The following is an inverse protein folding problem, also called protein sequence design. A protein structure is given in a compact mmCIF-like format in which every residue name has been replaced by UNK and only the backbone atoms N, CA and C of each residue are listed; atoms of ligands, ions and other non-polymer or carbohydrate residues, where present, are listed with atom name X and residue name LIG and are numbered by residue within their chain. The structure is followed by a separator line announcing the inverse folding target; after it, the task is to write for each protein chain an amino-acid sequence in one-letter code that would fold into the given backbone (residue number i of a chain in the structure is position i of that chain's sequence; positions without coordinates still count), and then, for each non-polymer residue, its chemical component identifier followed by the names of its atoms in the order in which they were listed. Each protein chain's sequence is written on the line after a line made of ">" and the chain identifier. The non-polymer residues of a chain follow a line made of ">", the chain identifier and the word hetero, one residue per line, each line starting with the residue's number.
data_IF_552791463612
#
_entry.id   IF_552791463612
#
_cell.length_a   1.000
_cell.length_b   1.000
_cell.length_c   1.000
_cell.angle_alpha   90.00
_cell.angle_beta   90.00
_cell.angle_gamma   90.00
#
_symmetry.space_group_name_H-M   'P 1'
#
loop_
_entity.id
_entity.type
_entity.pdbx_description
1 polymer ?
#
# COMPACT_ATOMS: atom_id res chain seq x y z
N UNK A 1 10.15 17.55 -15.62
CA UNK A 1 10.08 17.24 -14.85
C UNK A 1 11.35 16.47 -14.45
N UNK A 2 11.10 16.63 -13.99
CA UNK A 2 11.96 15.78 -13.27
C UNK A 2 11.81 14.72 -12.74
N UNK A 3 11.00 14.28 -13.18
CA UNK A 3 11.71 12.93 -12.57
C UNK A 3 12.34 11.65 -12.15
N UNK A 4 13.97 12.69 -13.36
CA UNK A 4 14.60 11.72 -12.91
C UNK A 4 15.23 11.42 -11.71
N UNK A 5 14.61 12.32 -11.18
CA UNK A 5 15.97 12.17 -10.20
C UNK A 5 15.56 11.45 -8.84
N UNK A 6 14.53 10.10 -8.86
CA UNK A 6 14.00 9.77 -8.02
C UNK A 6 14.86 8.72 -8.04
N UNK A 7 15.65 8.27 -8.53
CA UNK A 7 16.46 6.99 -8.75
C UNK A 7 16.55 6.41 -7.29
N UNK A 8 15.97 5.61 -6.76
CA UNK A 8 15.95 4.92 -5.77
C UNK A 8 16.03 5.51 -4.53
N UNK A 9 15.54 6.81 -4.80
CA UNK A 9 14.75 7.31 -3.55
C UNK A 9 13.79 7.93 -3.07
N UNK A 10 13.44 7.99 -2.15
CA UNK A 10 12.20 8.09 -2.18
C UNK A 10 11.61 9.50 -3.05
N UNK A 11 10.47 8.93 -3.36
CA UNK A 11 10.16 10.11 -4.00
C UNK A 11 8.87 11.04 -3.42
N UNK A 12 8.68 12.20 -4.11
CA UNK A 12 7.98 13.56 -3.12
C UNK A 12 6.41 12.57 -3.40
N UNK A 13 5.49 13.32 -2.89
CA UNK A 13 4.11 12.58 -3.27
C UNK A 13 3.94 13.66 -4.11
N UNK A 14 3.83 14.21 -5.16
CA UNK A 14 4.07 14.72 -6.29
C UNK A 14 4.32 13.65 -7.60
N UNK A 15 5.75 13.48 -7.50
CA UNK A 15 6.48 12.50 -7.87
C UNK A 15 5.57 11.18 -8.30
N UNK A 16 4.90 10.70 -6.71
CA UNK A 16 4.50 9.10 -7.24
C UNK A 16 3.27 9.57 -7.87
N UNK A 17 2.28 10.06 -7.77
CA UNK A 17 0.96 10.79 -8.35
C UNK A 17 1.65 10.71 -9.71
N UNK A 18 2.42 11.30 -10.23
CA UNK A 18 3.10 11.28 -11.54
C UNK A 18 3.24 10.02 -12.50
N UNK A 19 4.11 9.27 -11.67
CA UNK A 19 4.12 8.50 -11.96
C UNK A 19 3.43 7.09 -11.75
N UNK A 20 2.49 7.13 -11.31
CA UNK A 20 1.47 6.59 -10.69
C UNK A 20 0.96 5.73 -11.57
N UNK A 21 1.10 5.75 -11.82
CA UNK A 21 0.09 4.42 -12.49
C UNK A 21 -0.57 3.80 -11.66
N UNK A 22 -1.23 3.02 -11.54
CA UNK A 22 -1.79 2.08 -10.45
C UNK A 22 -1.00 1.82 -9.42
N UNK A 23 -0.06 1.04 -9.53
CA UNK A 23 0.43 0.40 -8.39
C UNK A 23 0.99 1.61 -7.62
N UNK A 24 1.85 2.36 -7.66
CA UNK A 24 2.81 3.47 -6.63
C UNK A 24 1.23 4.24 -6.02
N UNK A 25 0.14 4.90 -6.61
CA UNK A 25 -0.71 5.27 -5.96
C UNK A 25 -1.17 4.37 -4.82
N UNK A 26 -2.07 3.43 -5.28
CA UNK A 26 -2.24 2.33 -4.90
C UNK A 26 -1.93 2.27 -3.35
N UNK A 27 -0.42 1.96 -3.57
CA UNK A 27 0.35 1.46 -2.25
C UNK A 27 0.79 2.84 -1.47
N UNK A 28 0.41 4.08 -1.86
CA UNK A 28 0.24 5.05 -0.95
C UNK A 28 -1.27 5.11 -0.30
N UNK A 29 -1.83 5.25 -1.06
CA UNK A 29 -2.95 5.17 -0.75
C UNK A 29 -3.54 3.98 0.68
N UNK A 30 -2.85 2.65 0.33
CA UNK A 30 -3.28 1.68 1.35
C UNK A 30 -2.28 1.79 2.96
N UNK A 31 -1.19 2.82 2.54
CA UNK A 31 -0.59 2.61 3.68
C UNK A 31 -1.42 3.90 4.70
N UNK A 32 -2.37 4.57 3.96
CA UNK A 32 -2.50 6.03 4.72
C UNK A 32 -3.74 4.88 4.94
N UNK A 33 -4.78 4.09 4.42
CA UNK A 33 -5.94 3.55 4.94
C UNK A 33 -5.90 2.69 6.22
N UNK A 34 -4.58 1.66 5.99
CA UNK A 34 -3.96 0.96 6.85
C UNK A 34 -3.91 1.54 7.99
N UNK A 35 -3.42 2.80 8.10
CA UNK A 35 -2.83 3.01 9.13
C UNK A 35 -4.19 3.55 9.92
N UNK A 36 -4.80 4.34 9.60
CA UNK A 36 -5.97 5.10 9.44
C UNK A 36 -6.73 3.89 10.79
N UNK A 37 -6.75 2.94 10.45
CA UNK A 37 -7.42 1.66 10.50
C UNK A 37 -7.17 0.16 11.81
N UNK A 38 -5.54 1.53 12.02
CA UNK A 38 -4.54 0.49 13.25
C UNK A 38 -3.82 -0.28 12.91
N UNK A 39 -3.75 -0.23 11.58
CA UNK A 39 -2.26 -1.34 11.24
C UNK A 39 -0.99 -0.61 11.33
N UNK A 40 -0.10 -1.50 11.27
CA UNK A 40 1.32 -0.74 11.49
C UNK A 40 1.98 -0.65 10.00
N UNK A 41 2.12 0.44 9.65
CA UNK A 41 2.83 1.02 8.75
C UNK A 41 3.60 2.01 8.54
N UNK A 42 4.78 1.83 8.29
CA UNK A 42 5.84 3.25 8.48
C UNK A 42 4.94 4.57 8.21
N UNK A 43 3.84 4.84 7.32
CA UNK A 43 3.03 6.21 7.62
C UNK A 43 4.28 6.62 6.39
N UNK A 44 3.36 7.20 4.94
CA UNK A 44 4.01 7.77 4.16
C UNK A 44 4.79 9.02 4.74
N UNK A 45 3.94 9.87 5.16
CA UNK A 45 4.99 11.24 5.66
C UNK A 45 6.14 10.91 6.26
N UNK A 46 5.95 10.02 7.65
CA UNK A 46 7.25 9.89 8.15
C UNK A 46 8.21 8.59 7.78
N UNK A 47 8.25 7.93 6.40
CA UNK A 47 9.05 7.44 5.30
C UNK A 47 9.97 8.61 4.47
N UNK A 48 9.08 10.05 4.67
CA UNK A 48 9.53 10.68 3.78
C UNK A 48 10.52 11.70 4.81
N UNK A 49 10.29 11.98 6.06
CA UNK A 49 11.08 12.23 6.48
C UNK A 49 12.25 11.67 7.46
N UNK A 50 11.99 10.60 7.30
CA UNK A 50 13.14 9.64 7.92
C UNK A 50 13.86 9.08 7.01
N UNK A 51 13.83 9.03 5.22
CA UNK A 51 14.54 8.93 4.19
C UNK A 51 14.38 7.41 4.05
N UNK A 52 13.12 6.91 4.48
CA UNK A 52 12.92 4.94 4.37
C UNK A 52 12.84 4.81 2.51
N UNK A 53 13.48 4.27 2.45
CA UNK A 53 14.00 3.58 0.91
C UNK A 53 12.01 2.93 0.39
N UNK A 54 11.63 3.22 -0.69
CA UNK A 54 10.89 2.50 -1.57
C UNK A 54 10.40 1.01 -1.05
N UNK A 55 11.28 0.66 -1.49
CA UNK A 55 11.17 -1.12 -0.81
C UNK A 55 10.76 -1.41 0.08
N UNK A 56 11.19 -0.57 1.55
CA UNK A 56 11.16 -0.38 2.64
C UNK A 56 9.58 -0.50 3.45
N UNK A 57 9.29 0.76 2.26
CA UNK A 57 7.84 1.13 2.70
C UNK A 57 6.50 0.86 1.75
N UNK A 58 7.09 -0.29 0.73
CA UNK A 58 6.16 -1.60 0.13
C UNK A 58 6.17 -2.42 1.21
N UNK A 59 6.92 -2.82 1.56
CA UNK A 59 7.34 -3.84 2.34
C UNK A 59 6.28 -3.55 3.60
N UNK A 60 6.18 -2.63 4.38
CA UNK A 60 5.60 -2.19 5.53
C UNK A 60 3.81 -2.29 5.19
N UNK A 61 3.85 -1.98 3.81
CA UNK A 61 2.12 -1.90 3.36
C UNK A 61 2.04 -3.10 3.28
N UNK A 62 2.64 -4.13 2.86
CA UNK A 62 2.52 -5.55 2.53
C UNK A 62 1.91 -6.01 3.54
N UNK A 63 3.13 -6.36 4.40
CA UNK A 63 3.03 -6.81 5.85
C UNK A 63 1.51 -6.28 6.28
N UNK A 64 1.49 -5.35 6.67
CA UNK A 64 -0.04 -4.60 7.24
C UNK A 64 -1.13 -4.97 6.29
N UNK A 65 -1.29 -5.51 5.01
CA UNK A 65 -2.06 -6.15 4.55
C UNK A 65 -2.61 -7.30 4.89
N UNK A 66 -0.99 -8.29 5.08
CA UNK A 66 -1.04 -9.35 5.71
C UNK A 66 -2.16 -10.26 6.64
N UNK A 67 -1.28 -8.86 8.03
CA UNK A 67 -2.24 -8.27 9.12
C UNK A 67 -3.67 -8.54 8.81
N UNK A 68 -4.46 -8.03 7.82
CA UNK A 68 -6.27 -7.77 7.97
C UNK A 68 -6.33 -9.12 7.59
N UNK A 69 -5.26 -9.86 6.90
CA UNK A 69 -6.06 -11.19 6.10
C UNK A 69 -5.83 -10.92 4.62
N UNK A 70 -5.41 -9.82 4.04
CA UNK A 70 -5.14 -9.96 2.07
C UNK A 70 -4.09 -10.37 2.02
N UNK A 71 -3.76 -10.61 1.22
CA UNK A 71 -2.43 -10.90 0.41
C UNK A 71 -2.27 -9.76 -0.33
N UNK A 72 -0.98 -8.85 -0.38
CA UNK A 72 -0.52 -7.63 -1.45
C UNK A 72 0.13 -8.47 -2.12
N UNK A 73 0.53 -7.82 -3.51
CA UNK A 73 1.63 -8.37 -4.02
C UNK A 73 1.52 -7.32 -5.08
N UNK A 74 2.86 -6.13 -4.78
CA UNK A 74 3.08 -4.92 -5.37
C UNK A 74 3.74 -5.73 -6.81
N UNK A 75 3.46 -4.84 -7.85
CA UNK A 75 3.96 -4.96 -9.24
C UNK A 75 4.54 -3.94 -9.60
N UNK A 76 5.83 -3.65 -10.06
CA UNK A 76 6.41 -2.45 -10.40
C UNK A 76 5.99 -2.05 -11.85
N UNK A 77 5.71 -3.22 -12.69
CA UNK A 77 5.20 -2.69 -13.80
C UNK A 77 3.67 -2.95 -14.09
N UNK A 78 2.41 -2.35 -13.07
CA UNK A 78 1.67 -2.77 -13.64
C UNK A 78 0.65 -3.11 -12.64
N UNK A 79 -0.75 -3.34 -12.22
CA UNK A 79 -1.26 -3.22 -11.17
C UNK A 79 -1.32 -3.89 -10.35
N UNK A 80 -1.18 -3.55 -8.87
CA UNK A 80 -0.91 -3.89 -7.57
C UNK A 80 -1.97 -5.94 -7.34
N UNK A 81 -1.84 -6.47 -6.60
CA UNK A 81 -2.74 -7.72 -6.64
C UNK A 81 -3.09 -8.13 -5.26
N UNK A 82 -4.39 -8.31 -5.47
CA UNK A 82 -5.19 -8.13 -3.93
C UNK A 82 -5.53 -9.82 -3.59
N UNK A 83 -5.66 -10.39 -2.86
CA UNK A 83 -6.11 -11.64 -2.38
C UNK A 83 -6.76 -11.70 -0.93
N UNK A 84 -8.12 -12.13 -0.82
CA UNK A 84 -8.46 -12.25 0.30
C UNK A 84 -7.97 -13.81 0.90
N UNK A 85 -7.61 -14.00 1.80
CA UNK A 85 -7.20 -15.54 2.63
C UNK A 85 -8.84 -16.04 3.22
N UNK A 86 -8.88 -16.81 2.40
CA UNK A 86 -9.98 -17.59 3.11
C UNK A 86 -10.01 -19.05 3.96
N UNK A 87 -11.37 -18.96 5.14
CA UNK A 87 -11.07 -20.04 5.92
C UNK A 87 -10.17 -21.70 5.67
N UNK A 88 -10.35 -21.73 4.44
CA UNK A 88 -10.74 -23.13 3.82
C UNK A 88 -9.25 -23.08 3.49
N UNK A 89 -8.58 -22.28 3.59
CA UNK A 89 -7.02 -21.93 2.23
C UNK A 89 -7.14 -21.42 0.85
N UNK A 90 -8.04 -20.90 0.32
CA UNK A 90 -8.32 -20.54 -0.91
C UNK A 90 -8.03 -19.30 -0.61
N UNK A 91 -7.82 -18.63 -1.85
CA UNK A 91 -7.73 -17.05 -2.18
C UNK A 91 -8.71 -16.32 -3.16
N UNK A 92 -9.19 -15.36 -2.62
CA UNK A 92 -10.17 -14.30 -3.51
C UNK A 92 -9.45 -13.63 -3.93
N UNK A 93 -9.27 -13.51 -5.22
CA UNK A 93 -9.06 -12.12 -5.75
C UNK A 93 -10.03 -10.83 -5.84
N UNK A 94 -9.61 -9.79 -5.40
CA UNK A 94 -10.35 -8.61 -4.81
C UNK A 94 -9.64 -7.28 -6.10
N UNK A 95 -10.04 -6.13 -6.48
CA UNK A 95 -10.00 -5.29 -6.87
C UNK A 95 -9.44 -4.28 -5.84
N UNK A 96 -8.31 -3.40 -5.91
CA UNK A 96 -8.25 -2.92 -5.08
C UNK A 96 -9.21 -1.80 -4.03
N UNK A 97 -10.24 -1.63 -4.82
CA UNK A 97 -11.10 -0.72 -4.38
C UNK A 97 -11.90 -2.22 -3.20
N UNK A 98 -12.53 -2.99 -3.82
CA UNK A 98 -12.92 -4.27 -3.04
C UNK A 98 -11.87 -4.58 -1.40
N UNK A 99 -10.54 -4.64 -1.83
CA UNK A 99 -9.60 -4.96 -0.73
C UNK A 99 -9.74 -4.23 0.39
N UNK A 100 -10.01 -2.27 0.03
CA UNK A 100 -10.03 -1.48 0.81
C UNK A 100 -11.64 -1.46 1.50
N UNK A 101 -12.39 -1.44 0.54
CA UNK A 101 -14.14 -2.11 1.66
C UNK A 101 -13.63 -2.98 2.54
N UNK A 102 -13.01 -4.26 2.35
CA UNK A 102 -12.81 -5.11 3.00
C UNK A 102 -12.89 -4.64 4.66
N UNK A 103 -11.78 -3.65 4.50
CA UNK A 103 -10.75 -2.63 5.66
C UNK A 103 -12.07 -2.25 6.22
N UNK A 104 -12.46 -1.27 5.62
CA UNK A 104 -13.90 -0.54 6.25
C UNK A 104 -14.91 -1.13 7.12
N UNK A 105 -15.48 -2.23 6.12
CA UNK A 105 -16.20 -3.11 6.13
C UNK A 105 -15.98 -3.77 7.76
N UNK A 106 -15.11 -4.41 7.78
CA UNK A 106 -14.48 -5.63 9.04
C UNK A 106 -13.48 -5.29 9.95
N UNK A 107 -13.04 -3.60 10.10
CA UNK A 107 -12.06 -3.25 11.49
C UNK A 107 -13.10 -1.62 11.51
N UNK A 108 -12.27 -1.06 12.22
CA UNK A 108 -12.99 0.22 12.94
C UNK A 108 -11.98 1.12 12.87
N UNK A 109 -12.11 2.36 12.73
CA UNK A 109 -10.91 3.27 11.96
C UNK A 109 -10.32 3.91 13.86
N UNK A 110 -9.04 4.40 13.88
CA UNK A 110 -8.29 4.38 14.96
C UNK A 110 -8.62 5.49 14.70
N UNK A 111 -9.08 6.71 14.60
CA UNK A 111 -9.17 7.88 14.28
C UNK A 111 -10.76 8.51 14.06
#
# INVERSE_FOLDING_TARGET
>A
MTTENLKGEMMSAEQLDAVAGGNNSEIKYDDNLLYMYGFKTTYYSMALRMNVKWNAFCHSVIEAWGKAGIICIYNEYGENEYYLKNSDGSKTRLSHDDAGDYIRRNFEPRF
#
